data_IF_078046270314
#
_entry.id   IF_078046270314
#
_cell.length_a   1.000
_cell.length_b   1.000
_cell.length_c   1.000
_cell.angle_alpha   90.00
_cell.angle_beta   90.00
_cell.angle_gamma   90.00
#
_symmetry.space_group_name_H-M   'P 1'
#
loop_
_entity.id
_entity.type
_entity.pdbx_description
1 polymer ?
#
# COMPACT_ATOMS: atom_id res chain seq x y z
N UNK A 1 18.00 -0.73 -5.63
CA UNK A 1 16.88 -0.53 -4.43
C UNK A 1 17.54 0.70 -3.65
N UNK A 2 17.47 1.89 -3.70
CA UNK A 2 17.65 3.21 -3.35
C UNK A 2 16.30 3.48 -2.17
N UNK A 3 15.07 2.95 -2.08
CA UNK A 3 14.20 2.93 -1.02
C UNK A 3 14.80 2.75 0.09
N UNK A 4 14.94 3.70 0.99
CA UNK A 4 15.37 2.43 2.79
C UNK A 4 14.30 3.64 3.78
N UNK A 5 13.79 2.14 4.22
CA UNK A 5 12.88 2.25 5.70
C UNK A 5 13.54 2.29 7.26
N UNK A 6 13.48 3.48 8.17
CA UNK A 6 14.14 3.11 9.59
C UNK A 6 12.94 3.80 9.98
N UNK A 7 12.58 2.18 11.08
CA UNK A 7 11.92 2.26 12.10
C UNK A 7 12.76 2.27 13.42
N UNK A 8 11.91 3.65 14.62
CA UNK A 8 12.75 3.90 15.47
C UNK A 8 11.37 4.29 16.56
N UNK A 9 12.13 3.74 17.51
CA UNK A 9 10.88 4.13 18.91
C UNK A 9 10.74 5.50 18.78
N UNK A 10 9.45 5.77 19.99
CA UNK A 10 9.11 7.28 20.50
C UNK A 10 10.39 8.46 20.53
N UNK A 11 11.15 9.02 19.96
CA UNK A 11 12.09 10.08 20.12
C UNK A 11 13.11 9.44 19.92
N UNK A 12 14.07 10.45 18.87
CA UNK A 12 15.58 9.84 18.15
C UNK A 12 15.69 10.14 16.52
N UNK A 13 14.20 10.76 16.24
CA UNK A 13 14.16 10.84 14.88
C UNK A 13 15.47 11.84 14.42
N UNK A 14 15.91 12.92 15.20
CA UNK A 14 17.18 13.65 15.05
C UNK A 14 18.41 12.80 14.59
N UNK A 15 18.55 11.62 15.80
CA UNK A 15 19.70 11.14 15.99
C UNK A 15 19.57 10.03 15.02
N UNK A 16 18.98 9.03 14.51
CA UNK A 16 18.43 8.17 13.81
C UNK A 16 19.04 8.69 12.25
N UNK A 17 18.72 9.82 12.15
CA UNK A 17 18.82 10.82 10.59
C UNK A 17 20.23 11.15 10.19
N UNK A 18 20.91 11.55 11.62
CA UNK A 18 22.29 12.16 11.60
C UNK A 18 23.07 11.25 10.99
N UNK A 19 22.71 9.46 11.61
CA UNK A 19 23.38 8.28 11.51
C UNK A 19 23.41 8.09 10.74
N UNK A 20 22.15 8.18 9.89
CA UNK A 20 22.02 7.50 8.94
C UNK A 20 22.85 8.41 7.54
N UNK A 21 22.85 9.35 7.51
CA UNK A 21 23.30 10.71 6.86
C UNK A 21 25.10 9.82 6.63
N UNK A 22 25.52 10.03 8.28
CA UNK A 22 27.04 9.51 8.42
C UNK A 22 27.49 8.49 7.87
N UNK A 23 26.54 7.23 8.04
CA UNK A 23 26.55 6.09 7.41
C UNK A 23 26.40 6.01 6.09
N UNK A 24 25.58 6.33 5.09
CA UNK A 24 25.41 6.11 3.68
C UNK A 24 26.68 7.49 3.28
N UNK A 25 27.22 8.61 4.04
CA UNK A 25 28.40 9.08 3.15
C UNK A 25 29.54 8.46 3.22
N UNK A 26 30.10 7.42 4.37
CA UNK A 26 31.09 6.46 4.07
C UNK A 26 30.84 5.36 3.00
N UNK A 27 29.64 5.53 2.35
CA UNK A 27 29.67 4.59 0.93
C UNK A 27 29.54 5.65 -0.20
N UNK A 28 30.21 6.67 -0.32
CA UNK A 28 29.68 8.29 -0.92
C UNK A 28 28.38 8.50 -1.31
N UNK A 29 27.16 7.99 -0.88
CA UNK A 29 25.99 8.36 -0.90
C UNK A 29 25.32 9.48 -0.06
N UNK A 30 24.75 9.72 -1.00
CA UNK A 30 23.59 11.31 -0.36
C UNK A 30 21.95 11.33 0.09
N UNK A 31 21.37 11.63 0.84
CA UNK A 31 20.11 11.33 0.72
C UNK A 31 19.51 12.36 0.06
N UNK A 32 18.28 11.67 -0.69
CA UNK A 32 17.48 12.37 -1.68
C UNK A 32 16.58 13.33 -0.95
N UNK A 33 16.84 14.38 -0.84
CA UNK A 33 15.61 15.59 -0.43
C UNK A 33 14.79 16.17 -1.22
N UNK A 34 14.88 15.95 -2.16
CA UNK A 34 13.38 15.86 -3.17
C UNK A 34 12.16 16.20 -2.55
N UNK A 35 11.02 17.15 -3.18
CA UNK A 35 9.89 17.00 -2.38
C UNK A 35 9.16 15.81 -2.53
N UNK A 36 8.79 14.96 -1.22
CA UNK A 36 8.21 13.46 -1.16
C UNK A 36 9.03 12.72 -1.38
N UNK A 37 10.21 12.73 -1.34
CA UNK A 37 11.70 11.61 -1.17
C UNK A 37 12.05 11.18 0.13
N UNK A 38 12.52 12.03 0.40
CA UNK A 38 12.50 11.37 2.40
C UNK A 38 11.75 12.00 2.75
N UNK A 39 10.70 11.32 3.49
CA UNK A 39 9.55 11.66 4.05
C UNK A 39 9.36 11.01 5.78
N UNK A 40 9.43 11.62 6.95
CA UNK A 40 9.13 10.72 8.36
C UNK A 40 7.61 11.08 8.79
N UNK A 41 6.85 10.10 8.94
CA UNK A 41 5.88 9.76 9.70
C UNK A 41 5.42 8.65 10.84
N UNK A 42 4.41 9.50 11.87
CA UNK A 42 3.87 8.93 13.14
C UNK A 42 2.69 8.82 13.40
N UNK A 43 2.09 7.66 13.64
CA UNK A 43 0.51 7.98 14.01
C UNK A 43 0.15 8.24 15.34
N UNK A 44 1.29 8.60 16.24
CA UNK A 44 1.25 9.46 17.36
C UNK A 44 1.06 10.83 17.13
N UNK A 45 1.61 11.50 16.28
CA UNK A 45 1.62 12.59 15.62
C UNK A 45 0.31 12.92 14.73
N UNK A 46 -0.27 12.05 14.00
CA UNK A 46 -1.35 11.68 13.60
C UNK A 46 -2.82 12.01 14.67
N UNK A 47 -2.44 10.99 15.66
CA UNK A 47 -3.62 11.20 16.59
C UNK A 47 -4.17 11.98 17.44
N UNK A 48 -3.43 12.96 17.85
CA UNK A 48 -3.46 14.42 18.52
C UNK A 48 -4.25 15.24 17.73
N UNK A 49 -4.57 14.72 17.11
CA UNK A 49 -5.66 15.99 15.95
C UNK A 49 -7.08 16.02 15.97
N UNK A 50 -7.07 15.16 16.66
CA UNK A 50 -8.67 14.02 16.79
C UNK A 50 -9.74 14.99 17.70
N UNK A 51 -8.92 15.62 18.58
CA UNK A 51 -9.46 15.55 20.30
C UNK A 51 -10.18 16.96 20.62
N UNK A 52 -9.33 18.35 19.74
CA UNK A 52 -9.19 19.79 20.10
C UNK A 52 -9.16 20.08 18.77
N UNK A 53 -9.45 21.37 18.08
CA UNK A 53 -9.37 22.30 17.17
C UNK A 53 -8.19 23.33 17.24
N UNK A 54 -7.62 22.65 18.50
CA UNK A 54 -6.25 23.39 18.97
C UNK A 54 -4.95 22.93 19.22
N UNK A 55 -5.02 21.20 18.71
CA UNK A 55 -3.65 20.98 18.77
C UNK A 55 -2.98 20.47 17.88
N UNK A 56 -1.60 21.35 17.41
CA UNK A 56 -0.69 21.57 16.12
C UNK A 56 -0.37 20.29 15.81
N UNK A 57 -0.77 19.55 14.32
CA UNK A 57 0.13 18.33 14.36
C UNK A 57 1.69 18.89 14.40
N UNK A 58 2.23 18.16 15.14
CA UNK A 58 3.92 18.64 15.54
C UNK A 58 4.75 17.46 15.58
N UNK A 59 5.59 17.07 14.91
CA UNK A 59 6.80 15.77 15.62
C UNK A 59 7.28 16.80 16.89
N UNK A 60 7.65 16.11 17.62
CA UNK A 60 7.75 16.09 18.96
C UNK A 60 9.45 16.91 19.14
N UNK A 61 10.57 16.67 18.16
CA UNK A 61 11.69 17.43 17.79
C UNK A 61 11.30 18.19 16.34
N UNK A 62 12.23 19.00 16.46
CA UNK A 62 12.31 20.12 14.47
C UNK A 62 13.03 19.25 13.58
N UNK A 63 12.36 18.72 12.82
CA UNK A 63 12.80 17.71 11.50
C UNK A 63 13.98 18.20 11.05
N UNK A 64 14.77 17.43 10.86
CA UNK A 64 16.00 17.42 10.05
C UNK A 64 16.00 18.68 8.80
N UNK A 65 16.95 19.25 8.35
CA UNK A 65 16.88 20.07 7.21
C UNK A 65 16.52 18.97 5.99
N UNK A 66 15.31 19.02 4.98
CA UNK A 66 15.29 18.40 3.95
C UNK A 66 14.86 17.23 4.13
N UNK A 67 14.11 17.08 5.49
CA UNK A 67 13.33 15.90 5.66
C UNK A 67 11.80 16.37 5.60
N UNK A 68 11.35 15.78 5.14
CA UNK A 68 9.49 16.36 4.80
C UNK A 68 8.84 15.68 5.86
N UNK A 69 8.19 16.07 6.78
CA UNK A 69 7.15 15.07 7.99
C UNK A 69 5.78 15.14 6.93
N UNK A 70 5.52 13.94 6.73
CA UNK A 70 4.10 13.76 6.22
C UNK A 70 3.04 13.14 7.06
N UNK A 71 1.63 13.88 7.01
CA UNK A 71 0.46 13.82 7.58
C UNK A 71 0.17 12.49 7.70
N UNK A 72 -0.48 11.87 6.24
CA UNK A 72 -1.60 10.88 5.99
C UNK A 72 -0.06 9.57 5.42
N UNK A 73 1.15 9.52 6.27
CA UNK A 73 2.03 8.09 5.30
C UNK A 73 2.86 8.36 4.48
N UNK A 74 3.67 7.52 4.11
CA UNK A 74 4.73 7.47 2.97
C UNK A 74 4.50 6.41 2.28
N UNK A 75 5.38 6.29 1.16
CA UNK A 75 5.13 4.92 0.46
C UNK A 75 6.56 4.11 0.52
N UNK A 76 6.02 3.01 0.48
CA UNK A 76 7.15 1.67 0.61
C UNK A 76 6.77 0.60 -0.32
N UNK A 77 7.99 0.22 -0.78
CA UNK A 77 7.59 -1.11 -1.73
C UNK A 77 6.41 -1.05 -2.61
N UNK A 78 5.66 0.10 -2.70
CA UNK A 78 4.33 0.58 -3.64
C UNK A 78 2.87 0.33 -2.46
N UNK A 79 3.14 0.35 -1.33
CA UNK A 79 2.60 -0.09 -0.78
C UNK A 79 2.54 1.38 0.26
N UNK A 80 0.90 1.76 0.59
CA UNK A 80 0.66 3.10 1.67
C UNK A 80 1.05 2.38 3.03
N UNK A 81 1.90 3.18 3.51
CA UNK A 81 1.77 3.16 5.23
C UNK A 81 2.07 4.40 5.82
N UNK A 82 0.38 4.29 6.88
CA UNK A 82 -0.10 5.65 7.01
C UNK A 82 -1.35 5.53 8.08
N UNK A 83 -1.58 6.33 7.70
CA UNK A 83 -3.49 6.71 8.38
C UNK A 83 -4.11 5.83 8.01
N UNK A 84 -5.22 5.24 8.81
CA UNK A 84 -6.22 3.99 7.91
C UNK A 84 -6.55 4.48 6.75
N UNK A 85 -7.43 6.39 6.18
CA UNK A 85 -7.76 6.92 5.08
C UNK A 85 -6.84 6.37 4.03
N UNK A 86 -5.28 7.31 4.19
CA UNK A 86 -4.62 7.08 3.21
C UNK A 86 -4.05 5.02 2.77
N UNK A 87 -4.02 4.49 3.65
CA UNK A 87 -3.97 3.12 3.37
C UNK A 87 -5.16 2.75 2.26
N UNK A 88 -6.73 3.17 2.90
CA UNK A 88 -7.72 2.54 2.19
C UNK A 88 -7.49 3.11 1.24
N UNK A 89 -7.19 4.31 0.81
CA UNK A 89 -7.31 5.13 -0.69
C UNK A 89 -6.38 4.13 -1.45
N UNK A 90 -4.90 4.01 -1.30
CA UNK A 90 -4.55 2.91 -1.85
C UNK A 90 -4.86 1.61 -2.44
N UNK A 91 -5.67 0.71 -1.24
CA UNK A 91 -5.78 -0.21 -1.46
C UNK A 91 -7.56 -0.32 -2.60
N UNK A 92 -8.53 0.61 -2.37
CA UNK A 92 -9.49 1.43 -3.54
C UNK A 92 -8.52 1.21 -5.04
N UNK A 93 -7.78 2.04 -5.22
CA UNK A 93 -7.02 2.22 -6.09
C UNK A 93 -6.27 0.96 -6.86
N UNK A 94 -5.59 0.27 -6.11
CA UNK A 94 -5.28 -1.09 -6.68
C UNK A 94 -7.08 -2.33 -6.75
N UNK A 95 -7.55 -1.82 -5.53
CA UNK A 95 -8.88 -2.71 -6.44
C UNK A 95 -9.64 -2.37 -7.70
N UNK A 96 -9.74 -0.93 -7.89
CA UNK A 96 -9.90 -0.62 -9.32
C UNK A 96 -9.27 -1.26 -10.35
N UNK A 97 -8.01 -0.78 -10.43
CA UNK A 97 -6.72 -1.74 -11.58
C UNK A 97 -6.92 -3.27 -11.75
N UNK A 98 -7.26 -3.79 -10.41
CA UNK A 98 -7.61 -5.24 -10.29
C UNK A 98 -8.85 -5.64 -11.30
N UNK A 99 -9.73 -4.91 -10.72
CA UNK A 99 -11.39 -5.06 -11.42
C UNK A 99 -11.14 -4.96 -13.29
N UNK A 100 -10.55 -3.60 -13.13
CA UNK A 100 -10.02 -3.55 -14.47
C UNK A 100 -9.58 -4.40 -15.71
N UNK A 101 -7.97 -4.93 -15.02
CA UNK A 101 -7.27 -6.27 -15.46
C UNK A 101 -8.06 -7.15 -15.48
N UNK A 102 -9.13 -7.51 -14.81
CA UNK A 102 -9.77 -8.57 -14.37
C UNK A 102 -11.09 -8.88 -15.97
N UNK A 103 -11.42 -7.56 -16.40
CA UNK A 103 -11.91 -7.77 -17.50
C UNK A 103 -11.63 -7.70 -19.09
N UNK A 104 -10.81 -6.86 -18.47
CA UNK A 104 -9.47 -7.51 -19.84
C UNK A 104 -9.21 -8.74 -20.02
N UNK A 105 -8.60 -9.19 -19.00
CA UNK A 105 -8.58 -11.13 -18.99
C UNK A 105 -9.62 -12.15 -19.49
N UNK A 106 -10.89 -11.63 -19.16
CA UNK A 106 -11.95 -12.39 -19.13
C UNK A 106 -12.02 -12.21 -21.09
N UNK A 107 -11.36 -11.00 -21.78
CA UNK A 107 -12.42 -10.76 -22.90
C UNK A 107 -11.24 -11.51 -23.66
N UNK A 108 -10.17 -12.07 -23.67
CA UNK A 108 -9.62 -12.88 -23.93
C UNK A 108 -9.78 -14.17 -24.37
N UNK A 109 -9.91 -14.74 -25.85
CA UNK A 109 -10.29 -15.11 -26.80
C UNK A 109 -10.05 -17.15 -25.97
N UNK A 110 -9.33 -17.29 -25.49
CA UNK A 110 -9.02 -18.40 -25.06
C UNK A 110 -9.75 -18.84 -23.74
N UNK A 111 -10.66 -19.34 -23.17
CA UNK A 111 -10.78 -19.40 -21.30
C UNK A 111 -9.82 -19.82 -20.34
N UNK A 112 -8.85 -20.94 -20.72
CA UNK A 112 -7.93 -21.33 -20.37
C UNK A 112 -7.18 -20.07 -19.99
N UNK A 113 -6.49 -19.84 -21.16
CA UNK A 113 -5.59 -19.06 -21.03
C UNK A 113 -6.04 -17.77 -20.00
N UNK A 114 -7.69 -17.47 -20.11
CA UNK A 114 -8.02 -16.28 -19.57
C UNK A 114 -8.19 -16.88 -18.15
N UNK A 115 -8.15 -17.56 -17.77
CA UNK A 115 -7.95 -18.20 -16.79
C UNK A 115 -6.78 -18.45 -15.27
N UNK A 116 -5.90 -18.33 -16.70
CA UNK A 116 -4.29 -18.74 -15.80
C UNK A 116 -4.24 -16.90 -15.60
N UNK A 117 -4.57 -16.43 -16.45
CA UNK A 117 -4.23 -15.08 -16.19
C UNK A 117 -4.79 -13.92 -15.52
N UNK A 118 -5.70 -14.58 -15.15
CA UNK A 118 -6.54 -14.21 -14.06
C UNK A 118 -5.95 -14.48 -12.70
N UNK A 119 -5.67 -16.15 -12.42
CA UNK A 119 -5.04 -16.30 -11.21
C UNK A 119 -3.57 -15.66 -10.88
N UNK A 120 -2.67 -16.24 -12.08
CA UNK A 120 -1.05 -15.90 -11.99
C UNK A 120 -1.26 -13.97 -12.33
N UNK A 121 -1.44 -13.46 -12.46
CA UNK A 121 -1.32 -11.62 -13.03
C UNK A 121 -2.36 -10.99 -12.51
N UNK A 122 -3.91 -11.41 -12.55
CA UNK A 122 -4.76 -10.36 -11.57
C UNK A 122 -4.79 -10.99 -10.02
N UNK A 123 -4.87 -11.62 -9.83
CA UNK A 123 -5.44 -12.17 -8.13
C UNK A 123 -4.26 -11.86 -6.89
N UNK A 124 -3.06 -11.85 -7.78
CA UNK A 124 -1.72 -11.77 -7.33
C UNK A 124 -1.26 -10.46 -6.90
N UNK A 125 -2.42 -9.23 -7.52
CA UNK A 125 -2.25 -7.77 -7.10
C UNK A 125 -2.93 -7.24 -6.09
N UNK A 126 -3.65 -8.32 -5.68
CA UNK A 126 -4.44 -7.90 -4.36
C UNK A 126 -3.73 -8.93 -3.15
N UNK A 127 -3.63 -10.02 -3.41
CA UNK A 127 -2.76 -10.84 -2.82
C UNK A 127 -1.28 -10.28 -2.23
N UNK A 128 -0.57 -9.26 -3.17
CA UNK A 128 0.39 -8.16 -2.36
C UNK A 128 -0.20 -7.38 -1.86
N UNK A 129 -1.03 -6.73 -2.08
CA UNK A 129 -1.67 -5.65 -0.81
C UNK A 129 -2.33 -6.77 0.10
N UNK A 130 -2.84 -7.79 0.26
CA UNK A 130 -3.20 -9.16 1.78
C UNK A 130 -1.75 -8.38 2.41
N UNK A 131 -0.64 -9.00 1.68
CA UNK A 131 0.85 -9.50 2.60
C UNK A 131 1.11 -7.78 3.38
N UNK A 132 1.19 -5.81 2.08
CA UNK A 132 1.43 -4.92 2.97
C UNK A 132 0.23 -4.35 3.74
N UNK A 133 -1.19 -4.83 4.00
CA UNK A 133 -2.01 -4.18 4.47
C UNK A 133 -2.98 -4.63 5.30
N UNK A 134 -1.93 -6.18 5.37
CA UNK A 134 -3.17 -7.18 6.36
C UNK A 134 -3.91 -6.88 7.55
N UNK A 135 -3.10 -5.61 8.62
CA UNK A 135 -3.43 -5.91 9.29
C UNK A 135 -4.51 -4.36 9.80
N UNK A 136 -3.97 -3.56 8.67
CA UNK A 136 -5.04 -2.14 8.54
C UNK A 136 -6.27 -2.35 7.58
N UNK A 137 -6.22 -3.13 7.16
CA UNK A 137 -7.78 -3.74 6.04
C UNK A 137 -8.56 -4.55 6.92
N UNK A 138 -10.11 -4.41 7.31
CA UNK A 138 -10.77 -5.49 7.87
C UNK A 138 -10.60 -6.81 7.06
N UNK A 139 -11.02 -8.12 7.40
CA UNK A 139 -11.54 -9.18 6.69
C UNK A 139 -12.51 -8.93 5.62
N UNK A 140 -13.51 -8.75 6.33
CA UNK A 140 -14.64 -8.23 5.64
C UNK A 140 -14.57 -7.35 4.13
N UNK A 141 -13.76 -6.59 4.61
CA UNK A 141 -13.52 -5.50 3.04
C UNK A 141 -12.84 -6.02 2.08
N UNK A 142 -11.95 -7.44 2.47
CA UNK A 142 -11.04 -7.88 1.52
C UNK A 142 -12.29 -8.91 1.14
N UNK A 143 -13.30 -9.61 1.46
CA UNK A 143 -13.49 -10.45 1.21
C UNK A 143 -14.47 -10.05 -0.65
N UNK A 144 -15.11 -8.63 0.17
CA UNK A 144 -16.23 -7.55 -0.84
C UNK A 144 -15.18 -7.30 -2.24
N UNK A 145 -14.10 -7.49 -1.78
CA UNK A 145 -12.69 -7.08 -2.90
C UNK A 145 -12.74 -8.17 -3.92
N UNK A 146 -12.24 -9.58 -3.09
CA UNK A 146 -12.35 -10.71 -3.57
C UNK A 146 -13.43 -11.27 -4.50
N UNK A 147 -14.88 -10.99 -3.81
CA UNK A 147 -15.80 -11.37 -4.64
C UNK A 147 -16.62 -10.41 -5.61
N UNK A 148 -15.89 -9.30 -5.63
CA UNK A 148 -16.11 -8.22 -6.67
C UNK A 148 -14.99 -8.52 -8.02
N UNK A 149 -14.06 -9.10 -7.55
CA UNK A 149 -13.17 -9.33 -8.93
C UNK A 149 -13.34 -10.59 -9.22
N UNK A 150 -13.77 -11.38 -9.20
CA UNK A 150 -14.37 -12.84 -9.55
C UNK A 150 -15.62 -12.30 -10.13
N UNK A 151 -16.80 -11.70 -9.21
CA UNK A 151 -17.63 -11.02 -10.22
C UNK A 151 -17.44 -10.42 -11.82
N UNK A 152 -16.50 -9.76 -11.55
CA UNK A 152 -16.41 -8.96 -12.63
C UNK A 152 -15.92 -9.87 -14.04
N UNK A 153 -14.84 -10.77 -13.24
CA UNK A 153 -14.15 -11.97 -14.54
C UNK A 153 -15.43 -12.96 -14.82
N UNK A 154 -16.05 -13.29 -14.59
CA UNK A 154 -17.10 -14.40 -14.44
C UNK A 154 -17.99 -13.27 -15.02
N UNK A 155 -18.32 -12.38 -15.29
CA UNK A 155 -19.49 -11.49 -15.82
C UNK A 155 -18.49 -11.37 -17.57
N UNK A 156 -17.07 -10.56 -17.59
CA UNK A 156 -16.34 -10.85 -18.70
C UNK A 156 -16.61 -12.04 -20.00
N UNK A 157 -16.53 -13.27 -18.98
CA UNK A 157 -16.46 -14.63 -19.22
C UNK A 157 -17.89 -15.09 -19.78
N UNK A 158 -18.75 -14.33 -19.63
CA UNK A 158 -20.10 -15.10 -19.43
C UNK A 158 -20.51 -15.94 -18.77
N UNK A 159 -20.26 -16.52 -17.89
CA UNK A 159 -20.09 -17.66 -16.97
C UNK A 159 -21.32 -17.26 -16.09
N UNK A 160 -22.09 -17.94 -15.53
CA UNK A 160 -23.23 -17.51 -14.61
C UNK A 160 -22.73 -18.31 -13.32
N UNK A 161 -23.31 -18.04 -12.34
CA UNK A 161 -22.69 -18.07 -11.20
C UNK A 161 -22.38 -19.34 -10.38
N UNK A 162 -23.05 -20.29 -11.06
CA UNK A 162 -23.29 -22.06 -10.54
C UNK A 162 -22.29 -22.89 -11.67
N UNK A 163 -22.16 -22.39 -13.14
CA UNK A 163 -21.04 -22.84 -13.96
C UNK A 163 -20.14 -23.00 -14.08
N UNK A 164 -19.33 -22.54 -13.09
CA UNK A 164 -17.93 -22.16 -12.92
C UNK A 164 -17.27 -23.24 -10.98
N UNK A 165 -17.13 -24.94 -11.91
CA UNK A 165 -16.99 -25.59 -10.83
C UNK A 165 -15.17 -25.54 -11.11
N UNK A 166 -14.14 -24.76 -10.41
CA UNK A 166 -13.05 -25.41 -10.34
C UNK A 166 -12.97 -25.46 -9.27
N UNK A 167 -12.42 -26.74 -9.06
CA UNK A 167 -12.30 -27.18 -8.09
C UNK A 167 -10.40 -26.86 -7.54
N UNK A 168 -10.73 -26.49 -6.00
CA UNK A 168 -9.89 -25.25 -5.50
C UNK A 168 -9.07 -26.72 -4.73
N UNK A 169 -8.15 -26.76 -5.77
CA UNK A 169 -6.80 -27.74 -5.29
C UNK A 169 -5.76 -27.02 -4.99
N UNK A 170 -5.70 -26.61 -3.12
CA UNK A 170 -4.24 -25.51 -2.66
C UNK A 170 -3.30 -26.90 -3.41
#
# INVERSE_FOLDING_TARGET
>A
MDDVGLFFPAGGLKKSWGAAVRDFATFNLTLNLGKGKSLTFSPDWAKRYGKSNTVRWQCPEDPPNGLELSREGFILGGGRIGTHEFELQRFEEVKKDAVELAEKVAEYRDPQGSWLLFRYCVFPKLSFLLKLMGDAIPAMVWAEADDTLLSAFRKGMGIGHGEWTVQHTL
#
